data_IF_998698555040
#
_entry.id   IF_998698555040
#
_cell.length_a   1.000
_cell.length_b   1.000
_cell.length_c   1.000
_cell.angle_alpha   90.00
_cell.angle_beta   90.00
_cell.angle_gamma   90.00
#
_symmetry.space_group_name_H-M   'P 1'
#
loop_
_entity.id
_entity.type
_entity.pdbx_description
1 polymer ?
#
# COMPACT_ATOMS: atom_id res chain seq x y z
N UNK A 1 -17.60 -28.83 -25.20
CA UNK A 1 -17.98 -28.91 -23.61
C UNK A 1 -16.98 -28.58 -22.71
N UNK A 2 -16.84 -26.97 -22.79
CA UNK A 2 -15.49 -25.97 -21.99
C UNK A 2 -16.09 -26.35 -20.66
N UNK A 3 -14.91 -27.15 -19.44
CA UNK A 3 -14.75 -26.97 -18.19
C UNK A 3 -15.33 -25.84 -17.15
N UNK A 4 -16.70 -26.21 -16.23
CA UNK A 4 -17.19 -25.48 -15.84
C UNK A 4 -16.25 -25.58 -14.39
N UNK A 5 -15.21 -26.44 -14.51
CA UNK A 5 -14.79 -27.57 -12.89
C UNK A 5 -13.79 -26.03 -13.02
N UNK A 6 -13.05 -25.47 -13.21
CA UNK A 6 -11.83 -24.39 -12.93
C UNK A 6 -12.35 -23.59 -12.21
N UNK A 7 -13.48 -22.86 -12.55
CA UNK A 7 -14.56 -21.83 -11.69
C UNK A 7 -14.67 -21.57 -10.76
N UNK A 8 -15.24 -22.92 -9.17
CA UNK A 8 -14.82 -22.94 -8.10
C UNK A 8 -14.10 -23.42 -7.41
N UNK A 9 -12.66 -23.57 -7.78
CA UNK A 9 -11.37 -24.23 -7.13
C UNK A 9 -11.06 -22.63 -6.69
N UNK A 10 -10.85 -21.58 -7.80
CA UNK A 10 -10.69 -19.98 -7.48
C UNK A 10 -11.74 -19.48 -6.43
N UNK A 11 -12.83 -19.52 -6.47
CA UNK A 11 -13.80 -18.56 -6.02
C UNK A 11 -13.81 -18.95 -4.16
N UNK A 12 -13.49 -20.82 -3.91
CA UNK A 12 -13.48 -21.57 -2.94
C UNK A 12 -12.22 -20.80 -2.68
N UNK A 13 -11.13 -20.51 -2.90
CA UNK A 13 -9.49 -20.29 -2.94
C UNK A 13 -10.13 -18.76 -2.09
N UNK A 14 -10.40 -17.90 -3.09
CA UNK A 14 -11.10 -16.78 -2.04
C UNK A 14 -11.55 -16.53 -0.83
N UNK A 15 -12.80 -17.73 -0.61
CA UNK A 15 -13.71 -17.55 0.30
C UNK A 15 -12.91 -18.49 1.11
N UNK A 16 -12.03 -19.51 1.05
CA UNK A 16 -11.65 -20.22 2.37
C UNK A 16 -10.30 -19.18 3.11
N UNK A 17 -9.47 -18.59 2.03
CA UNK A 17 -9.15 -17.28 3.00
C UNK A 17 -9.76 -16.50 3.71
N UNK A 18 -11.12 -15.82 3.08
CA UNK A 18 -11.68 -15.12 3.97
C UNK A 18 -12.37 -15.63 5.26
N UNK A 19 -12.61 -16.83 5.26
CA UNK A 19 -13.10 -17.95 6.47
C UNK A 19 -12.33 -18.01 7.62
N UNK A 20 -10.71 -18.08 6.70
CA UNK A 20 -9.94 -18.57 8.02
C UNK A 20 -9.35 -17.31 9.06
N UNK A 21 -9.84 -16.01 8.60
CA UNK A 21 -10.04 -14.87 9.82
C UNK A 21 -8.77 -14.35 9.39
N UNK A 22 -8.11 -13.91 7.96
CA UNK A 22 -7.11 -13.07 7.86
C UNK A 22 -7.49 -11.86 7.51
N UNK A 23 -8.53 -11.56 7.87
CA UNK A 23 -8.75 -10.02 8.14
C UNK A 23 -9.15 -9.10 9.06
N UNK A 24 -9.30 -9.95 10.55
CA UNK A 24 -9.63 -9.41 11.66
C UNK A 24 -8.26 -8.13 12.35
N UNK A 25 -9.18 -7.12 11.90
CA UNK A 25 -8.33 -5.57 12.38
C UNK A 25 -9.50 -5.23 12.75
N UNK A 26 -10.50 -5.92 14.11
CA UNK A 26 -10.83 -5.43 15.16
C UNK A 26 -10.09 -4.45 16.12
N UNK A 27 -9.43 -3.33 16.04
CA UNK A 27 -8.44 -2.72 16.97
C UNK A 27 -9.28 -2.22 17.81
N UNK A 28 -10.71 -2.03 17.90
CA UNK A 28 -11.69 -1.74 19.21
C UNK A 28 -11.73 -2.94 20.19
N UNK A 29 -12.02 -4.32 19.61
CA UNK A 29 -12.36 -5.07 20.96
C UNK A 29 -11.00 -5.70 21.32
N UNK A 30 -10.29 -5.47 20.99
CA UNK A 30 -8.84 -6.19 22.10
C UNK A 30 -8.86 -5.66 22.94
N UNK A 31 -9.09 -3.40 22.98
CA UNK A 31 -8.80 -2.82 24.46
C UNK A 31 -10.13 -3.26 25.45
N UNK A 32 -11.18 -3.48 25.18
CA UNK A 32 -12.01 -3.84 25.84
C UNK A 32 -12.01 -5.16 26.34
N UNK A 33 -11.63 -6.71 25.78
CA UNK A 33 -11.12 -7.45 26.87
C UNK A 33 -9.91 -7.43 27.92
N UNK A 34 -9.61 -6.01 28.09
CA UNK A 34 -8.19 -6.14 28.89
C UNK A 34 -8.53 -5.00 29.89
N UNK A 35 -9.85 -4.30 30.34
CA UNK A 35 -10.13 -3.53 31.47
C UNK A 35 -9.53 -2.63 31.71
N UNK A 36 -8.92 -1.87 30.26
CA UNK A 36 -8.74 -0.44 30.38
C UNK A 36 -8.97 0.68 30.65
N UNK A 37 -9.62 1.08 31.69
CA UNK A 37 -10.37 2.44 31.83
C UNK A 37 -9.35 3.52 32.04
N UNK A 38 -9.90 4.69 31.76
CA UNK A 38 -9.07 6.09 31.66
C UNK A 38 -9.01 6.62 32.45
N UNK A 39 -7.41 6.40 33.28
CA UNK A 39 -6.38 7.48 33.64
C UNK A 39 -5.88 8.22 33.28
N UNK A 40 -5.67 9.21 33.79
CA UNK A 40 -4.74 10.73 33.71
C UNK A 40 -3.99 11.03 34.56
N UNK A 41 -2.39 11.48 34.48
CA UNK A 41 -1.19 11.54 34.93
C UNK A 41 -0.45 12.40 33.95
N UNK A 42 -0.14 13.38 34.03
CA UNK A 42 0.95 14.66 34.87
C UNK A 42 1.67 13.52 35.08
N UNK A 43 3.05 14.81 34.68
CA UNK A 43 4.39 14.85 35.57
C UNK A 43 5.44 13.68 35.67
N UNK A 44 6.57 13.62 35.68
CA UNK A 44 7.66 13.57 36.35
C UNK A 44 7.93 11.79 36.22
N UNK A 45 9.39 11.39 35.33
CA UNK A 45 10.01 10.73 35.50
C UNK A 45 10.18 9.33 36.00
N UNK A 46 10.30 8.51 34.77
CA UNK A 46 10.78 7.22 34.31
C UNK A 46 10.87 5.37 34.91
N UNK A 47 9.95 4.79 35.14
CA UNK A 47 10.03 3.51 35.44
C UNK A 47 9.47 2.62 34.23
N UNK A 48 10.54 1.52 33.67
CA UNK A 48 9.98 0.26 33.04
C UNK A 48 8.93 -0.69 33.34
N UNK A 49 8.28 -1.11 32.38
CA UNK A 49 8.05 -2.56 32.02
C UNK A 49 7.45 -3.24 31.04
N UNK A 50 7.68 -4.04 30.83
CA UNK A 50 7.49 -4.71 29.33
C UNK A 50 5.57 -5.52 29.86
N UNK A 51 5.53 -5.88 28.53
CA UNK A 51 5.25 -6.89 26.77
C UNK A 51 4.24 -6.84 26.47
N UNK A 52 3.77 -6.69 25.32
CA UNK A 52 2.59 -7.48 24.09
C UNK A 52 2.43 -6.99 22.82
N UNK A 53 3.91 -6.89 22.32
CA UNK A 53 3.28 -6.87 20.81
C UNK A 53 2.93 -7.93 19.80
N UNK A 54 2.46 -7.72 18.52
CA UNK A 54 3.19 -7.72 17.51
C UNK A 54 3.01 -6.19 16.83
N UNK A 55 3.60 -5.36 16.98
CA UNK A 55 3.95 -4.09 16.10
C UNK A 55 4.88 -4.25 15.74
N UNK A 56 4.75 -4.53 14.34
CA UNK A 56 6.17 -4.21 13.16
C UNK A 56 6.61 -3.12 12.77
N UNK A 57 7.42 -2.00 13.95
CA UNK A 57 7.67 -0.78 13.73
C UNK A 57 9.05 -0.99 12.79
N UNK A 58 8.83 -0.43 11.65
CA UNK A 58 10.07 0.82 11.06
C UNK A 58 11.56 -0.29 11.22
N UNK A 59 12.66 -0.41 9.96
CA UNK A 59 13.58 0.15 10.41
C UNK A 59 14.02 1.02 9.61
N UNK A 60 14.18 2.25 9.95
CA UNK A 60 14.69 3.62 9.67
C UNK A 60 16.03 3.30 10.23
N UNK A 61 17.37 2.95 9.28
CA UNK A 61 18.31 3.36 10.13
C UNK A 61 18.81 4.70 9.82
N UNK A 62 19.03 5.17 11.38
CA UNK A 62 19.67 6.39 11.56
C UNK A 62 21.43 5.77 11.80
N UNK A 63 22.41 6.37 11.35
CA UNK A 63 23.87 6.11 12.11
C UNK A 63 24.00 7.46 12.66
N UNK A 64 24.16 6.94 13.78
CA UNK A 64 24.57 8.06 14.82
C UNK A 64 25.88 7.92 15.17
N UNK A 65 26.41 9.22 15.59
CA UNK A 65 28.17 9.13 16.26
C UNK A 65 28.04 9.68 17.82
N UNK A 66 28.96 9.11 18.10
CA UNK A 66 29.13 9.59 19.42
C UNK A 66 30.13 11.09 19.96
N UNK A 67 29.57 12.20 20.13
CA UNK A 67 30.45 13.30 20.28
C UNK A 67 31.26 13.38 21.49
N UNK A 68 32.39 13.95 21.21
CA UNK A 68 33.52 13.36 22.86
C UNK A 68 33.38 14.48 23.45
N UNK A 69 32.85 14.23 24.67
CA UNK A 69 32.34 15.16 25.86
C UNK A 69 31.01 15.49 26.23
N UNK A 70 30.06 14.77 25.27
CA UNK A 70 28.80 15.12 25.93
C UNK A 70 28.23 13.95 25.70
N UNK A 71 26.70 13.61 26.21
CA UNK A 71 26.10 12.80 26.72
C UNK A 71 24.55 12.49 25.38
N UNK A 72 24.85 13.04 24.28
CA UNK A 72 23.94 12.67 23.37
C UNK A 72 24.77 12.65 22.20
N UNK A 73 23.31 12.00 21.13
CA UNK A 73 24.43 11.55 20.04
C UNK A 73 23.87 13.01 18.97
N UNK A 74 24.44 13.55 17.96
CA UNK A 74 23.83 14.31 16.73
C UNK A 74 24.07 13.54 15.38
N UNK A 75 22.56 13.65 14.53
CA UNK A 75 22.19 13.17 13.24
C UNK A 75 22.94 14.21 12.35
N UNK A 76 23.38 13.38 11.56
CA UNK A 76 24.25 14.17 10.05
C UNK A 76 23.10 14.01 9.01
N UNK A 77 22.26 14.94 8.61
CA UNK A 77 21.31 15.14 7.15
C UNK A 77 22.85 15.48 5.86
N UNK A 78 23.33 15.21 5.02
CA UNK A 78 23.04 15.91 4.35
C UNK A 78 22.12 16.48 3.62
N UNK A 79 22.21 18.17 3.26
CA UNK A 79 21.57 18.90 3.12
C UNK A 79 21.56 19.20 1.71
N UNK A 80 21.16 18.47 0.82
CA UNK A 80 21.05 18.91 -0.44
C UNK A 80 19.17 20.17 -0.56
N UNK A 81 20.08 21.30 -1.35
CA UNK A 81 18.61 22.20 -0.88
C UNK A 81 17.84 22.05 -2.65
N UNK A 82 16.63 21.23 -2.04
CA UNK A 82 15.59 21.06 -3.20
C UNK A 82 14.57 21.53 -2.83
N UNK A 83 13.78 22.34 -3.19
CA UNK A 83 12.79 23.02 -2.82
C UNK A 83 11.58 22.00 -2.23
N UNK A 84 10.93 21.87 -0.83
CA UNK A 84 10.19 21.06 0.33
C UNK A 84 8.82 21.27 -0.51
N UNK A 85 7.76 20.11 -1.38
CA UNK A 85 6.64 20.41 -1.91
C UNK A 85 5.93 19.14 -0.78
N UNK A 86 4.75 19.53 0.19
CA UNK A 86 4.00 18.54 0.89
C UNK A 86 3.15 17.41 -0.02
N UNK A 87 3.24 16.28 0.20
CA UNK A 87 2.80 15.04 0.03
C UNK A 87 1.70 14.60 0.71
N UNK A 88 0.70 14.50 -0.55
CA UNK A 88 -0.95 13.67 0.23
C UNK A 88 -0.60 12.27 -0.51
N UNK A 89 -0.54 11.56 0.68
CA UNK A 89 -1.13 9.97 0.20
C UNK A 89 -2.42 9.35 0.71
N UNK A 90 -2.81 8.50 -0.21
CA UNK A 90 -3.71 7.39 -0.27
C UNK A 90 -3.86 5.68 -0.56
N UNK A 91 -2.08 5.70 0.10
CA UNK A 91 -1.60 4.38 -0.62
C UNK A 91 -1.00 3.66 1.08
N UNK A 92 -1.14 2.79 1.46
CA UNK A 92 -0.92 2.20 2.77
C UNK A 92 0.46 1.01 1.87
N UNK A 93 1.26 1.20 1.23
CA UNK A 93 2.29 0.79 0.74
C UNK A 93 3.26 1.15 1.09
N UNK A 94 3.66 0.86 2.84
CA UNK A 94 4.66 1.51 3.66
C UNK A 94 6.44 2.06 2.93
N UNK A 95 6.52 0.86 2.19
CA UNK A 95 7.51 0.99 1.48
C UNK A 95 7.60 1.53 0.13
N UNK A 96 6.44 1.88 -0.76
CA UNK A 96 6.53 2.41 -1.73
C UNK A 96 5.93 4.17 -1.18
N UNK A 97 5.69 4.19 -0.30
CA UNK A 97 5.60 5.54 0.25
C UNK A 97 7.07 6.03 1.19
N UNK A 98 7.55 5.38 1.44
CA UNK A 98 9.06 6.04 1.68
C UNK A 98 10.43 5.77 0.75
N UNK A 99 9.94 5.50 -0.27
CA UNK A 99 10.53 4.95 -1.45
C UNK A 99 10.34 6.22 -2.02
N UNK A 100 8.86 6.80 -2.42
CA UNK A 100 8.86 7.60 -3.22
C UNK A 100 9.04 9.26 -2.25
N UNK A 101 8.99 8.96 -1.04
CA UNK A 101 8.88 10.25 -0.48
C UNK A 101 10.40 10.70 -0.68
N UNK A 102 11.66 9.46 -0.23
CA UNK A 102 13.14 9.65 -0.69
C UNK A 102 13.59 10.02 -1.51
N UNK A 103 12.81 9.52 -3.12
CA UNK A 103 13.17 9.85 -4.45
C UNK A 103 12.78 11.46 -4.24
N UNK A 104 11.84 11.86 -3.96
CA UNK A 104 11.33 13.40 -4.11
C UNK A 104 12.13 14.15 -2.63
N UNK A 105 13.17 13.71 -2.02
CA UNK A 105 13.98 14.24 -0.95
C UNK A 105 12.89 14.43 0.42
N UNK A 106 11.55 14.09 0.38
CA UNK A 106 11.16 14.51 1.60
C UNK A 106 10.81 13.55 2.74
N UNK A 107 10.83 14.10 3.56
CA UNK A 107 10.03 12.87 5.07
C UNK A 107 8.59 12.45 4.83
N UNK A 108 8.68 10.97 4.94
CA UNK A 108 7.39 10.10 4.89
C UNK A 108 6.12 10.67 5.20
N UNK A 109 4.69 11.17 4.89
CA UNK A 109 4.25 11.47 5.73
C UNK A 109 3.35 10.84 6.77
N UNK A 110 2.66 11.25 7.75
CA UNK A 110 2.28 10.66 9.00
C UNK A 110 1.09 10.10 8.43
N UNK A 111 0.37 8.81 9.14
CA UNK A 111 -0.51 8.88 9.03
C UNK A 111 -1.72 10.06 9.62
N UNK A 112 -2.85 9.68 8.73
CA UNK A 112 -3.98 10.92 9.32
C UNK A 112 -4.93 10.05 10.66
N UNK A 113 -4.82 8.80 10.53
CA UNK A 113 -5.47 8.11 12.01
C UNK A 113 -4.52 8.21 13.23
N UNK A 114 -3.07 8.64 13.02
CA UNK A 114 -2.68 9.04 14.58
C UNK A 114 -3.27 10.60 14.60
N UNK A 115 -4.05 10.80 14.32
CA UNK A 115 -4.83 12.29 14.83
C UNK A 115 -3.74 13.54 14.95
N UNK A 116 -2.64 13.42 14.43
CA UNK A 116 -1.33 14.53 14.68
C UNK A 116 -2.06 15.86 14.19
N UNK A 117 -1.96 16.75 14.91
CA UNK A 117 -2.45 18.53 14.34
C UNK A 117 -1.39 18.79 14.50
N UNK A 118 -0.18 18.53 15.24
CA UNK A 118 1.09 19.46 15.52
C UNK A 118 1.34 19.90 14.14
N UNK A 119 1.31 21.13 13.63
CA UNK A 119 1.71 22.03 12.19
C UNK A 119 3.22 20.95 11.83
N UNK A 120 4.09 21.26 12.77
CA UNK A 120 5.58 20.50 12.09
C UNK A 120 5.31 18.99 11.67
N UNK A 121 4.47 18.28 12.24
CA UNK A 121 4.59 17.23 11.04
C UNK A 121 3.47 16.93 10.02
N UNK A 122 2.69 18.25 10.10
CA UNK A 122 1.65 18.50 8.82
C UNK A 122 2.91 18.89 7.50
N UNK A 123 3.55 19.51 7.77
CA UNK A 123 4.10 20.67 6.92
C UNK A 123 4.77 19.44 5.77
N UNK A 124 5.09 18.37 6.41
CA UNK A 124 5.89 17.34 5.63
C UNK A 124 4.50 16.37 4.46
N UNK A 125 3.10 16.64 4.92
CA UNK A 125 1.96 15.56 4.16
C UNK A 125 1.79 15.39 4.97
N UNK A 126 0.87 14.53 4.66
CA UNK A 126 -0.24 13.06 5.52
C UNK A 126 -0.66 12.39 4.24
N UNK A 127 -0.85 11.34 4.95
CA UNK A 127 -1.14 9.96 4.70
C UNK A 127 -2.52 9.33 5.19
N UNK A 128 -3.50 9.09 4.29
CA UNK A 128 -5.10 9.20 4.67
C UNK A 128 -5.27 7.50 4.25
N UNK A 129 -4.39 6.86 3.19
CA UNK A 129 -4.58 5.52 3.05
C UNK A 129 -5.01 5.05 4.73
N UNK A 130 -5.98 3.69 3.82
CA UNK A 130 -6.26 2.18 5.41
C UNK A 130 -6.46 1.11 4.43
N UNK A 131 -5.58 0.15 5.26
CA UNK A 131 -5.52 -0.98 4.71
C UNK A 131 -7.10 -1.71 4.67
N UNK A 132 -6.85 -2.49 3.27
CA UNK A 132 -8.33 -2.86 3.13
C UNK A 132 -8.94 -2.20 2.30
N UNK A 133 -9.06 -0.91 2.10
CA UNK A 133 -10.09 -0.23 1.30
C UNK A 133 -9.76 0.27 0.08
N UNK A 134 -11.41 -0.10 -0.76
CA UNK A 134 -11.10 0.29 -2.66
C UNK A 134 -11.75 1.66 -2.79
N UNK A 135 -11.72 1.90 -3.83
CA UNK A 135 -13.03 3.07 -4.62
C UNK A 135 -13.92 2.84 -4.28
N UNK A 136 -14.57 1.41 -3.66
CA UNK A 136 -15.81 1.23 -3.40
C UNK A 136 -15.48 0.44 -1.98
N UNK A 137 -17.16 0.57 -1.39
CA UNK A 137 -16.90 -0.68 -0.05
C UNK A 137 -16.34 -1.97 -0.38
N UNK A 138 -15.50 -2.59 0.24
CA UNK A 138 -14.58 -3.49 0.18
C UNK A 138 -15.33 -4.68 1.30
N UNK A 139 -14.56 -5.91 1.41
CA UNK A 139 -14.87 -6.33 2.48
C UNK A 139 -14.68 -5.87 3.35
N UNK A 140 -13.65 -5.46 3.95
CA UNK A 140 -13.11 -4.49 5.23
C UNK A 140 -13.92 -3.14 5.28
N UNK A 141 -14.83 -2.67 6.18
CA UNK A 141 -15.55 -2.20 6.97
C UNK A 141 -14.70 -0.87 7.29
N UNK A 142 -13.80 0.07 6.16
CA UNK A 142 -13.22 1.15 6.52
C UNK A 142 -13.88 2.34 5.32
N UNK A 143 -13.60 3.19 5.46
CA UNK A 143 -13.51 4.39 4.87
C UNK A 143 -12.84 4.14 3.41
N UNK A 144 -14.01 4.17 2.39
CA UNK A 144 -13.28 3.97 1.13
C UNK A 144 -12.94 5.16 0.61
N UNK A 145 -12.26 5.25 -0.84
CA UNK A 145 -11.24 6.67 -1.23
C UNK A 145 -12.12 7.96 -0.60
N UNK A 146 -13.34 8.30 -1.20
CA UNK A 146 -14.34 8.72 -1.68
C UNK A 146 -14.50 9.59 -0.36
N UNK A 147 -14.33 8.74 1.04
CA UNK A 147 -14.38 9.32 2.41
C UNK A 147 -12.93 9.37 2.61
N UNK A 148 -11.98 8.80 2.32
CA UNK A 148 -10.43 9.87 2.83
C UNK A 148 -9.94 10.74 2.06
N UNK A 149 -10.86 11.07 1.09
CA UNK A 149 -10.73 12.60 0.09
C UNK A 149 -11.73 13.58 0.97
N UNK A 150 -13.21 13.20 1.45
CA UNK A 150 -13.54 13.88 2.38
C UNK A 150 -12.50 13.89 3.91
N UNK A 151 -12.24 13.70 4.22
CA UNK A 151 -11.28 13.88 5.25
C UNK A 151 -10.33 14.93 4.96
N UNK A 152 -9.74 14.38 3.79
CA UNK A 152 -8.48 15.39 3.22
C UNK A 152 -8.89 17.22 3.31
N UNK A 153 -9.96 16.98 2.66
CA UNK A 153 -10.78 18.15 2.46
C UNK A 153 -10.94 19.20 3.58
N UNK A 154 -11.48 18.36 4.43
CA UNK A 154 -12.02 18.66 5.64
C UNK A 154 -10.59 19.66 6.51
N UNK A 155 -9.20 19.00 6.25
CA UNK A 155 -8.46 19.60 6.65
C UNK A 155 -7.99 20.68 6.06
N UNK A 156 -8.10 20.97 4.68
CA UNK A 156 -8.16 21.90 4.49
C UNK A 156 -9.31 23.41 4.37
N UNK A 157 -10.32 22.73 4.63
CA UNK A 157 -11.06 23.78 4.82
C UNK A 157 -11.20 24.72 6.34
N UNK A 158 -10.79 23.67 7.39
CA UNK A 158 -10.01 24.16 8.53
C UNK A 158 -9.16 24.82 8.87
N UNK A 159 -8.07 25.23 7.32
CA UNK A 159 -6.80 25.46 7.34
C UNK A 159 -5.85 24.68 7.91
N UNK A 160 -5.96 23.45 8.14
CA UNK A 160 -4.95 22.57 9.30
C UNK A 160 -3.45 21.96 7.74
N UNK A 161 -4.13 22.31 6.90
CA UNK A 161 -3.36 21.67 5.76
C UNK A 161 -3.39 22.78 4.30
N UNK A 162 -2.83 23.54 3.90
CA UNK A 162 -2.28 23.79 2.45
C UNK A 162 -2.25 23.10 1.42
N UNK A 163 -2.95 22.99 0.44
CA UNK A 163 -2.83 22.57 -0.92
C UNK A 163 -1.98 22.64 -1.69
N UNK A 164 -1.36 23.83 -1.80
CA UNK A 164 -0.53 24.72 -2.69
C UNK A 164 0.73 23.88 -3.06
N UNK A 165 0.72 23.83 -3.87
CA UNK A 165 2.02 23.06 -4.09
C UNK A 165 2.52 21.42 -3.36
N UNK A 166 1.55 20.75 -3.34
CA UNK A 166 1.47 19.09 -3.37
C UNK A 166 1.28 18.29 -4.08
N UNK A 167 2.00 17.58 -3.99
CA UNK A 167 1.75 16.03 -5.00
C UNK A 167 1.11 14.67 -4.44
N UNK A 168 -0.35 14.72 -4.95
CA UNK A 168 -1.23 13.47 -4.44
C UNK A 168 -0.32 11.83 -4.55
N UNK A 169 0.03 11.16 -4.10
CA UNK A 169 -0.09 9.40 -4.61
C UNK A 169 -1.38 8.63 -3.97
N UNK A 170 -1.57 7.87 -5.15
CA UNK A 170 -2.95 7.24 -5.20
C UNK A 170 -2.62 5.79 -5.55
N UNK A 171 -2.77 5.25 -4.60
CA UNK A 171 -2.88 3.06 -5.01
C UNK A 171 -4.01 2.87 -4.34
N UNK A 172 -4.58 2.26 -5.56
CA UNK A 172 -5.70 1.46 -5.65
C UNK A 172 -6.16 1.24 -6.76
N UNK A 173 -6.76 -0.30 -7.47
CA UNK A 173 -8.23 -0.63 -6.81
C UNK A 173 -8.10 -2.29 -6.50
N UNK A 174 -6.95 -2.76 -5.91
CA UNK A 174 -6.43 -4.28 -6.01
C UNK A 174 -7.86 -5.09 -4.45
N UNK A 175 -7.98 -4.25 -4.10
CA UNK A 175 -9.34 -4.89 -2.63
C UNK A 175 -10.67 -4.56 -3.80
N UNK A 176 -11.16 -3.73 -4.42
CA UNK A 176 -12.66 -4.18 -5.23
C UNK A 176 -11.99 -5.17 -5.99
N UNK A 177 -11.37 -5.64 -6.62
CA UNK A 177 -11.80 -6.84 -7.73
C UNK A 177 -11.51 -7.90 -6.26
N UNK A 178 -10.99 -8.33 -5.18
CA UNK A 178 -10.89 -8.78 -4.23
C UNK A 178 -12.69 -9.08 -3.75
N UNK A 179 -13.20 -7.80 -3.18
CA UNK A 179 -14.53 -8.03 -3.05
C UNK A 179 -15.06 -8.76 -4.21
N UNK A 180 -15.21 -8.31 -5.35
CA UNK A 180 -15.86 -8.28 -6.46
C UNK A 180 -16.01 -10.22 -6.52
N UNK A 181 -14.70 -10.89 -6.44
CA UNK A 181 -15.02 -12.26 -6.43
C UNK A 181 -15.43 -12.54 -5.55
N UNK A 182 -14.93 -12.34 -4.59
CA UNK A 182 -15.61 -12.61 -2.74
C UNK A 182 -17.01 -12.86 -2.84
N UNK A 183 -17.86 -11.55 -3.69
CA UNK A 183 -19.29 -11.73 -3.59
C UNK A 183 -19.73 -11.94 -4.90
N UNK A 184 -18.98 -13.69 -5.47
CA UNK A 184 -19.65 -13.62 -6.33
C UNK A 184 -20.13 -13.06 -7.90
N UNK A 185 -18.73 -12.51 -8.40
CA UNK A 185 -18.75 -11.84 -9.63
C UNK A 185 -18.17 -12.62 -10.25
N UNK A 186 -18.25 -12.28 -11.72
CA UNK A 186 -17.98 -13.42 -12.83
C UNK A 186 -16.64 -12.82 -13.72
N UNK A 187 -16.63 -13.66 -14.07
CA UNK A 187 -14.68 -13.22 -15.15
C UNK A 187 -15.93 -12.35 -16.12
N UNK A 188 -16.85 -12.39 -16.56
CA UNK A 188 -17.26 -12.16 -17.47
C UNK A 188 -17.86 -10.52 -17.14
N UNK A 189 -18.29 -10.26 -16.00
CA UNK A 189 -18.34 -9.14 -15.37
C UNK A 189 -17.66 -7.99 -15.40
N UNK A 190 -16.12 -8.86 -15.38
CA UNK A 190 -14.89 -8.17 -14.61
C UNK A 190 -14.79 -6.96 -15.45
N UNK A 191 -15.27 -6.81 -16.76
CA UNK A 191 -14.93 -5.65 -17.96
C UNK A 191 -16.06 -4.87 -17.28
N UNK A 192 -17.11 -4.58 -16.91
CA UNK A 192 -18.33 -3.88 -16.87
C UNK A 192 -17.41 -3.04 -15.23
N UNK A 193 -17.31 -3.55 -14.17
CA UNK A 193 -16.86 -3.98 -12.75
C UNK A 193 -15.59 -3.17 -12.99
N UNK A 194 -14.42 -3.16 -13.73
CA UNK A 194 -13.47 -2.65 -13.87
C UNK A 194 -13.72 -0.59 -14.83
N UNK A 195 -14.23 -0.79 -15.85
CA UNK A 195 -15.21 0.56 -15.93
C UNK A 195 -15.66 0.96 -15.22
N UNK A 196 -16.92 0.54 -14.14
CA UNK A 196 -17.43 1.33 -13.07
C UNK A 196 -16.53 1.95 -11.51
N UNK A 197 -14.89 0.93 -11.59
CA UNK A 197 -13.78 1.61 -10.64
C UNK A 197 -12.96 2.52 -11.39
N UNK A 198 -12.84 2.49 -12.89
CA UNK A 198 -12.15 3.68 -13.48
C UNK A 198 -13.17 4.53 -13.38
N UNK A 199 -14.22 4.60 -13.84
CA UNK A 199 -15.06 5.69 -13.72
C UNK A 199 -15.31 6.33 -12.30
N UNK A 200 -15.19 5.91 -11.43
CA UNK A 200 -15.31 6.29 -10.04
C UNK A 200 -14.34 6.96 -9.20
N UNK A 201 -13.05 6.11 -10.20
CA UNK A 201 -11.44 6.55 -9.53
C UNK A 201 -11.17 7.88 -10.45
N UNK A 202 -12.00 7.64 -11.67
CA UNK A 202 -11.54 8.90 -12.61
C UNK A 202 -12.34 10.62 -11.77
N UNK A 203 -13.43 10.03 -11.07
CA UNK A 203 -14.12 11.68 -10.30
C UNK A 203 -13.38 11.50 -8.79
N UNK A 204 -12.96 10.67 -7.85
CA UNK A 204 -12.04 11.07 -7.10
C UNK A 204 -10.66 11.43 -7.03
N UNK A 205 -9.87 11.38 -8.44
CA UNK A 205 -8.68 12.43 -9.08
C UNK A 205 -9.21 13.67 -9.16
N UNK A 206 -10.49 13.93 -9.99
CA UNK A 206 -10.88 15.07 -10.47
C UNK A 206 -11.03 16.12 -8.73
N UNK A 207 -11.59 15.79 -8.21
CA UNK A 207 -11.72 16.18 -6.69
C UNK A 207 -10.12 16.44 -5.90
N UNK A 208 -9.77 15.64 -5.88
CA UNK A 208 -7.91 15.81 -5.82
C UNK A 208 -7.69 17.06 -5.89
N UNK A 209 -7.83 17.00 -7.45
CA UNK A 209 -7.08 18.11 -7.78
C UNK A 209 -7.02 19.31 -7.99
N UNK A 210 -9.10 19.59 -7.74
CA UNK A 210 -9.91 21.22 -7.45
C UNK A 210 -9.89 21.51 -6.20
N UNK A 211 -9.14 20.37 -5.21
CA UNK A 211 -8.87 21.28 -3.88
C UNK A 211 -7.42 21.76 -4.33
N UNK A 212 -6.85 22.11 -4.97
CA UNK A 212 -5.42 22.40 -5.33
C UNK A 212 -4.34 22.03 -5.38
N UNK A 213 -3.88 20.78 -5.44
CA UNK A 213 -3.51 19.60 -5.46
C UNK A 213 -2.70 19.61 -6.87
N UNK A 214 -1.39 20.03 -7.19
CA UNK A 214 -0.69 20.34 -8.62
C UNK A 214 -1.01 19.12 -9.53
N UNK A 215 -0.22 18.18 -9.01
CA UNK A 215 -0.15 16.69 -9.76
C UNK A 215 -0.46 16.04 -8.77
N UNK A 216 -1.41 14.76 -9.39
CA UNK A 216 -1.89 13.65 -8.66
C UNK A 216 -1.43 12.55 -9.66
N UNK A 217 -0.23 11.57 -8.67
CA UNK A 217 0.55 10.37 -9.45
C UNK A 217 -1.14 9.12 -9.05
N UNK A 218 -1.05 8.07 -9.97
CA UNK A 218 -1.85 6.82 -9.40
C UNK A 218 -1.12 5.70 -9.97
N UNK A 219 -1.09 5.05 -9.46
CA UNK A 219 -0.26 3.46 -9.64
C UNK A 219 -1.03 2.79 -10.69
N UNK A 220 -1.14 2.42 -11.46
CA UNK A 220 -1.32 1.21 -12.13
C UNK A 220 -1.77 -0.23 -11.05
N UNK A 221 -2.12 -0.86 -10.86
CA UNK A 221 -2.63 -2.28 -10.38
C UNK A 221 -1.56 -3.16 -10.70
N UNK A 222 -1.02 -4.53 -9.98
CA UNK A 222 0.11 -5.20 -10.27
C UNK A 222 -0.66 -6.49 -11.01
N UNK A 223 0.42 -6.79 -11.40
CA UNK A 223 -0.31 -8.05 -12.01
C UNK A 223 -0.84 -9.41 -11.06
N UNK A 224 -2.31 -9.58 -10.68
CA UNK A 224 -2.81 -10.40 -10.02
C UNK A 224 -2.80 -11.81 -10.32
N UNK A 225 -2.40 -12.08 -11.01
CA UNK A 225 -2.03 -13.62 -11.86
C UNK A 225 -0.55 -14.29 -11.03
N UNK A 226 -0.05 -13.28 -10.61
CA UNK A 226 1.36 -13.81 -10.02
C UNK A 226 1.70 -13.45 -8.43
N UNK A 227 0.38 -13.07 -7.80
CA UNK A 227 -0.29 -12.88 -5.94
C UNK A 227 -0.07 -14.99 -5.95
N UNK A 228 0.66 -14.90 -4.66
CA UNK A 228 0.42 -16.40 -3.75
C UNK A 228 -0.86 -16.41 -3.90
N UNK A 229 -1.66 -15.81 -3.17
CA UNK A 229 -2.91 -15.97 -3.37
C UNK A 229 -3.76 -16.64 -4.52
N UNK A 230 -3.22 -16.58 -5.75
CA UNK A 230 -3.97 -17.00 -6.79
C UNK A 230 -2.65 -18.10 -7.51
N UNK A 231 -1.33 -17.73 -7.37
CA UNK A 231 -0.11 -19.15 -7.82
C UNK A 231 -0.09 -20.31 -6.49
N UNK A 232 -0.68 -20.06 -5.59
CA UNK A 232 -0.63 -21.13 -4.50
C UNK A 232 -1.47 -22.49 -5.13
N UNK A 233 -2.37 -22.57 -5.42
CA UNK A 233 -2.85 -23.92 -6.69
C UNK A 233 -2.18 -24.49 -7.29
N UNK A 234 -1.31 -23.78 -8.09
CA UNK A 234 -0.17 -24.41 -8.99
C UNK A 234 1.07 -24.70 -8.16
N UNK A 235 0.92 -24.55 -7.04
CA UNK A 235 2.53 -24.59 -6.08
C UNK A 235 3.24 -23.24 -6.46
N UNK A 236 3.33 -21.90 -6.52
CA UNK A 236 3.63 -20.92 -7.03
C UNK A 236 4.86 -21.00 -8.00
N UNK A 237 4.39 -22.01 -9.18
CA UNK A 237 5.53 -21.95 -10.42
C UNK A 237 5.48 -20.66 -11.41
N UNK A 238 4.00 -20.65 -11.06
CA UNK A 238 3.90 -19.25 -12.02
C UNK A 238 3.03 -18.55 -12.23
N UNK A 239 2.70 -17.53 -13.08
CA UNK A 239 1.49 -16.34 -12.90
C UNK A 239 0.39 -16.87 -13.76
N UNK A 240 -0.70 -17.20 -13.58
CA UNK A 240 -2.07 -16.87 -13.98
C UNK A 240 -2.13 -16.05 -15.11
N UNK A 241 -1.93 -16.42 -16.48
CA UNK A 241 -2.00 -14.92 -17.58
C UNK A 241 -3.87 -14.89 -18.04
N UNK A 242 -4.39 -15.31 -17.42
CA UNK A 242 -5.96 -15.29 -17.67
C UNK A 242 -6.09 -14.27 -16.22
N UNK A 243 -5.62 -14.16 -15.30
CA UNK A 243 -5.71 -13.18 -14.23
C UNK A 243 -5.16 -12.21 -14.58
N UNK A 244 -4.20 -11.98 -15.04
CA UNK A 244 -3.47 -10.54 -15.54
C UNK A 244 -4.35 -10.00 -16.43
N UNK A 245 -5.09 -10.62 -17.43
CA UNK A 245 -5.88 -9.88 -17.96
C UNK A 245 -7.01 -8.73 -17.60
N UNK A 246 -6.70 -8.81 -15.98
CA UNK A 246 -7.85 -8.40 -15.43
C UNK A 246 -7.42 -6.94 -15.08
N UNK A 247 -5.68 -7.04 -14.61
CA UNK A 247 -5.13 -6.03 -14.53
C UNK A 247 -4.24 -5.37 -15.53
N UNK A 248 -4.24 -6.60 -16.40
CA UNK A 248 -3.69 -5.23 -17.81
C UNK A 248 -4.97 -4.26 -18.84
N UNK A 249 -5.88 -4.61 -18.18
CA UNK A 249 -7.58 -4.00 -18.45
C UNK A 249 -7.62 -2.95 -17.84
N UNK A 250 -7.73 -2.77 -16.57
CA UNK A 250 -7.98 -1.91 -15.78
C UNK A 250 -6.62 -0.69 -15.95
N UNK A 251 -5.47 -1.16 -15.97
CA UNK A 251 -3.83 0.12 -16.37
C UNK A 251 -4.07 0.54 -17.39
N UNK A 252 -4.75 -0.45 -18.74
CA UNK A 252 -5.60 0.79 -19.80
C UNK A 252 -6.29 1.43 -19.81
N UNK A 253 -7.76 1.06 -19.32
CA UNK A 253 -8.52 2.05 -19.38
C UNK A 253 -7.88 3.23 -18.33
N UNK A 254 -7.52 3.10 -17.02
CA UNK A 254 -6.84 3.97 -16.51
C UNK A 254 -5.88 5.40 -17.48
N UNK A 255 -4.53 4.21 -18.15
CA UNK A 255 -4.02 5.35 -18.86
C UNK A 255 -4.82 6.09 -19.70
N UNK A 256 -6.12 5.42 -20.76
CA UNK A 256 -6.51 6.10 -21.83
C UNK A 256 -7.29 7.18 -20.33
N UNK A 257 -7.68 6.97 -19.59
CA UNK A 257 -9.23 7.85 -17.96
C UNK A 257 -7.87 9.17 -18.46
N UNK A 258 -6.70 8.67 -17.99
CA UNK A 258 -5.29 10.22 -17.66
C UNK A 258 -5.25 10.76 -18.56
N UNK A 259 -5.13 10.70 -19.71
CA UNK A 259 -4.78 11.16 -20.85
C UNK A 259 -5.63 11.94 -21.00
N UNK A 260 -7.33 11.37 -21.17
CA UNK A 260 -8.13 12.85 -21.53
C UNK A 260 -8.27 13.72 -20.15
N UNK A 261 -8.02 13.36 -19.00
CA UNK A 261 -7.80 14.37 -18.34
C UNK A 261 -7.28 15.36 -18.30
N UNK A 262 -5.64 15.00 -18.34
CA UNK A 262 -4.99 16.09 -19.20
C UNK A 262 -5.39 17.04 -20.23
N UNK A 263 -5.93 16.44 -21.25
CA UNK A 263 -6.28 17.03 -22.61
C UNK A 263 -7.30 17.85 -21.85
N UNK A 264 -8.53 17.64 -20.84
CA UNK A 264 -9.25 18.35 -20.43
C UNK A 264 -8.73 19.90 -19.71
N UNK A 265 -7.83 19.61 -18.81
CA UNK A 265 -7.34 20.67 -18.22
C UNK A 265 -6.28 21.27 -19.03
N UNK A 266 -6.15 20.96 -20.02
CA UNK A 266 -5.06 21.67 -21.08
C UNK A 266 -3.67 21.99 -20.45
N UNK A 267 -3.39 21.01 -19.39
CA UNK A 267 -2.06 21.22 -19.11
C UNK A 267 -1.51 19.40 -19.00
N UNK A 268 -0.58 19.88 -19.51
CA UNK A 268 0.34 18.22 -19.67
C UNK A 268 1.08 18.21 -18.56
N UNK A 269 0.58 16.98 -17.73
CA UNK A 269 1.30 15.97 -16.84
C UNK A 269 0.49 16.38 -15.18
N UNK A 270 -0.63 16.87 -15.66
CA UNK A 270 -1.84 16.69 -14.04
C UNK A 270 -1.89 15.47 -13.65
N UNK A 271 -2.27 14.07 -13.79
CA UNK A 271 -2.58 13.16 -13.62
C UNK A 271 -1.60 12.30 -14.35
N UNK A 272 -0.80 11.69 -13.26
CA UNK A 272 0.38 10.62 -14.13
C UNK A 272 0.26 9.37 -13.44
N UNK A 273 0.54 8.59 -14.52
CA UNK A 273 0.38 6.72 -14.00
C UNK A 273 1.51 6.71 -13.69
N UNK A 274 1.44 6.42 -12.57
CA UNK A 274 2.75 4.99 -12.15
C UNK A 274 3.44 3.48 -12.32
N UNK A 275 3.80 3.09 -13.50
CA UNK A 275 3.42 1.80 -14.09
C UNK A 275 4.25 0.84 -13.34
N UNK A 276 3.74 0.31 -12.34
CA UNK A 276 3.69 -0.51 -11.02
C UNK A 276 3.52 -1.64 -11.71
N UNK A 277 2.42 -1.95 -12.52
CA UNK A 277 2.70 -3.57 -13.26
C UNK A 277 4.09 -3.79 -13.97
N UNK A 278 4.42 -3.13 -15.09
CA UNK A 278 5.70 -3.56 -15.04
C UNK A 278 6.87 -3.29 -14.32
N UNK A 279 7.04 -2.61 -12.99
CA UNK A 279 7.60 -2.86 -12.39
C UNK A 279 7.90 -3.80 -11.47
N UNK A 280 6.69 -4.29 -10.86
CA UNK A 280 6.64 -5.66 -10.38
C UNK A 280 7.08 -6.48 -11.19
N UNK A 281 6.42 -7.03 -12.96
CA UNK A 281 6.96 -7.65 -13.78
C UNK A 281 8.33 -7.65 -13.78
N UNK A 282 8.79 -6.43 -14.03
CA UNK A 282 10.44 -6.86 -13.80
C UNK A 282 11.44 -7.17 -12.59
N UNK A 283 10.69 -7.08 -11.66
CA UNK A 283 11.27 -7.32 -10.41
C UNK A 283 11.45 -8.76 -10.29
N UNK A 284 10.10 -9.96 -10.62
CA UNK A 284 9.85 -11.02 -11.02
C UNK A 284 10.39 -11.26 -11.50
N UNK A 285 10.50 -10.80 -12.98
CA UNK A 285 11.61 -11.19 -14.10
C UNK A 285 13.12 -11.62 -13.97
N UNK A 286 13.45 -10.56 -12.96
CA UNK A 286 14.66 -10.48 -12.70
C UNK A 286 15.45 -12.07 -12.21
N UNK A 287 14.56 -13.23 -11.49
CA UNK A 287 14.55 -14.08 -11.05
C UNK A 287 15.09 -15.05 -12.41
N UNK A 288 14.21 -15.14 -13.45
CA UNK A 288 13.11 -15.83 -14.25
C UNK A 288 15.32 -16.18 -15.54
N UNK A 289 15.28 -14.68 -15.72
CA UNK A 289 16.48 -14.46 -16.61
C UNK A 289 17.60 -14.47 -16.05
N UNK A 290 17.96 -14.30 -14.99
CA UNK A 290 19.18 -14.31 -14.51
C UNK A 290 19.12 -14.82 -13.06
N UNK A 291 19.40 -16.09 -13.06
CA UNK A 291 18.74 -17.10 -11.64
C UNK A 291 20.11 -17.06 -10.34
N UNK A 292 21.28 -16.63 -10.91
CA UNK A 292 22.59 -16.93 -10.46
C UNK A 292 23.10 -15.08 -9.95
N UNK A 293 22.02 -14.45 -9.84
CA UNK A 293 22.20 -12.68 -9.84
C UNK A 293 20.70 -12.24 -8.59
N UNK A 294 19.90 -13.49 -8.56
CA UNK A 294 18.47 -13.66 -8.02
C UNK A 294 18.36 -13.54 -6.89
N UNK A 295 18.07 -12.08 -6.23
CA UNK A 295 17.62 -12.26 -4.37
C UNK A 295 16.76 -13.26 -3.66
N UNK A 296 15.85 -13.55 -4.64
CA UNK A 296 15.09 -14.46 -4.01
C UNK A 296 14.65 -16.02 -4.76
N UNK A 297 14.02 -16.95 -3.90
CA UNK A 297 15.08 -18.29 -4.05
C UNK A 297 13.36 -18.28 -4.49
N UNK A 298 12.17 -18.17 -4.07
CA UNK A 298 11.05 -18.19 -4.87
C UNK A 298 10.18 -17.12 -4.95
N UNK A 299 10.26 -16.26 -5.92
CA UNK A 299 9.36 -14.68 -5.93
C UNK A 299 8.15 -14.69 -5.99
N UNK A 300 7.59 -16.14 -6.50
CA UNK A 300 6.30 -16.17 -5.97
C UNK A 300 5.42 -17.23 -4.76
N UNK A 301 6.15 -17.26 -4.02
CA UNK A 301 6.28 -18.19 -2.60
C UNK A 301 6.31 -16.93 -1.67
N UNK A 302 5.14 -16.77 -0.22
CA UNK A 302 5.25 -16.19 0.31
C UNK A 302 5.84 -16.50 1.86
N UNK A 303 7.10 -15.59 2.31
CA UNK A 303 7.60 -16.09 3.19
C UNK A 303 6.26 -16.78 4.91
N UNK A 304 5.25 -15.69 5.17
CA UNK A 304 4.52 -15.84 6.10
C UNK A 304 3.47 -16.67 5.04
N UNK A 305 3.12 -17.96 6.09
CA UNK A 305 2.16 -18.93 5.56
C UNK A 305 1.09 -18.82 6.81
N UNK A 306 -0.25 -18.72 6.66
CA UNK A 306 -1.51 -18.73 7.99
C UNK A 306 -1.67 -17.18 7.79
N UNK A 307 -2.13 -16.79 9.25
CA UNK A 307 -2.39 -15.63 9.89
C UNK A 307 -1.37 -14.86 10.31
N UNK A 308 -0.74 -14.40 9.51
CA UNK A 308 0.65 -13.60 10.01
C UNK A 308 0.30 -12.61 10.69
N UNK A 309 1.17 -12.05 11.79
CA UNK A 309 1.06 -11.36 13.06
C UNK A 309 -0.14 -11.86 14.06
N UNK A 310 -0.92 -13.13 13.57
CA UNK A 310 -1.98 -13.46 14.40
C UNK A 310 -1.76 -14.72 15.36
N UNK A 311 -2.09 -14.98 17.04
CA UNK A 311 -2.13 -15.62 17.60
C UNK A 311 -3.17 -15.99 18.31
N UNK A 312 -3.17 -17.77 18.85
CA UNK A 312 -4.33 -18.16 19.62
C UNK A 312 -4.36 -17.71 20.62
N UNK A 313 -5.31 -18.32 21.18
CA UNK A 313 -5.75 -17.86 22.63
C UNK A 313 -4.49 -17.83 23.84
N UNK A 314 -4.15 -18.86 23.35
CA UNK A 314 -2.69 -19.42 24.07
C UNK A 314 -1.55 -18.71 23.74
N UNK A 315 -1.27 -17.48 23.24
CA UNK A 315 -0.63 -16.94 22.75
C UNK A 315 0.33 -17.66 21.45
N UNK A 316 0.16 -19.06 21.29
CA UNK A 316 0.44 -20.00 19.54
C UNK A 316 0.69 -18.82 18.50
N UNK A 317 1.67 -19.10 17.70
CA UNK A 317 1.38 -17.96 16.55
C UNK A 317 0.72 -19.08 15.36
N UNK A 318 -0.50 -18.51 14.77
CA UNK A 318 -1.26 -18.84 13.83
C UNK A 318 -0.48 -19.23 12.07
N UNK A 319 0.74 -18.97 12.18
CA UNK A 319 1.47 -18.80 11.24
C UNK A 319 2.76 -19.24 11.18
N UNK A 320 3.61 -19.49 9.81
CA UNK A 320 4.72 -20.28 10.03
C UNK A 320 5.36 -19.03 8.82
N UNK A 321 6.79 -18.33 9.56
CA UNK A 321 7.81 -18.24 8.71
C UNK A 321 8.83 -18.62 7.75
N UNK A 322 9.37 -18.82 6.59
CA UNK A 322 10.17 -19.34 5.92
C UNK A 322 11.82 -18.97 6.73
N UNK A 323 12.72 -19.64 6.13
CA UNK A 323 14.11 -19.48 6.78
C UNK A 323 14.50 -17.79 6.70
N UNK A 324 14.47 -17.53 5.54
CA UNK A 324 15.04 -16.91 5.10
C UNK A 324 14.32 -15.35 4.57
N UNK A 325 13.53 -14.47 5.42
CA UNK A 325 12.74 -13.32 5.22
C UNK A 325 13.52 -12.52 3.99
N UNK A 326 14.55 -12.12 3.97
CA UNK A 326 15.46 -11.37 3.29
C UNK A 326 15.80 -11.61 1.71
N UNK A 327 15.02 -12.91 1.65
CA UNK A 327 15.33 -13.48 -0.02
C UNK A 327 13.68 -13.99 0.14
N UNK A 328 12.91 -13.13 0.37
CA UNK A 328 11.58 -13.21 0.14
C UNK A 328 11.16 -12.48 -1.01
N UNK A 329 10.12 -12.18 -1.84
CA UNK A 329 9.87 -11.53 -2.53
C UNK A 329 8.42 -10.90 -1.95
N UNK A 330 7.48 -11.77 -1.65
CA UNK A 330 6.12 -12.09 -0.97
C UNK A 330 6.32 -12.05 0.25
N UNK A 331 6.13 -11.38 1.63
CA UNK A 331 5.92 -11.85 2.76
C UNK A 331 4.77 -12.02 2.96
N UNK A 332 3.35 -12.05 3.03
CA UNK A 332 2.02 -12.62 2.92
C UNK A 332 1.41 -13.18 1.41
N UNK A 333 0.35 -13.56 1.21
CA UNK A 333 -0.38 -13.88 -0.08
C UNK A 333 -0.67 -12.95 -0.91
N UNK A 334 -0.56 -11.45 -0.51
CA UNK A 334 -0.82 -10.58 -1.37
C UNK A 334 0.46 -9.94 -1.24
N UNK A 335 0.97 -9.15 -0.10
CA UNK A 335 1.61 -8.15 0.07
C UNK A 335 3.35 -8.71 0.06
N UNK A 336 4.23 -7.50 -1.19
CA UNK A 336 5.56 -7.85 -1.40
C UNK A 336 6.32 -7.57 0.08
N UNK A 337 7.35 -8.10 0.61
CA UNK A 337 8.26 -8.11 1.92
C UNK A 337 8.80 -6.63 1.67
N UNK A 338 10.01 -6.35 2.38
CA UNK A 338 10.37 -5.02 2.48
C UNK A 338 11.60 -5.68 0.76
N UNK A 339 12.32 -6.37 1.06
CA UNK A 339 13.18 -6.67 -0.16
C UNK A 339 12.32 -6.93 -1.95
N UNK A 340 11.28 -7.33 -1.74
CA UNK A 340 10.38 -7.32 -2.89
C UNK A 340 10.01 -5.69 -2.94
N UNK A 341 9.41 -5.00 -2.40
CA UNK A 341 8.99 -3.58 -2.41
C UNK A 341 10.61 -2.34 -3.15
N UNK A 342 11.39 -3.32 -2.38
CA UNK A 342 12.80 -2.53 -2.69
C UNK A 342 13.06 -2.85 -4.31
N UNK A 343 12.68 -3.92 -4.48
CA UNK A 343 13.27 -4.62 -5.97
C UNK A 343 12.07 -3.83 -7.00
N UNK A 344 10.91 -3.76 -6.49
CA UNK A 344 10.16 -3.06 -7.52
C UNK A 344 10.20 -1.20 -7.66
N UNK A 345 10.94 -0.54 -6.24
CA UNK A 345 10.84 0.74 -6.13
C UNK A 345 11.98 1.02 -7.51
N UNK A 346 12.97 -0.28 -6.96
CA UNK A 346 14.25 0.11 -8.29
C UNK A 346 13.53 0.24 -9.51
N UNK A 347 13.06 -0.82 -9.91
CA UNK A 347 12.09 -1.12 -11.35
C UNK A 347 11.66 0.24 -11.99
N UNK A 348 10.35 0.75 -10.61
CA UNK A 348 10.12 2.27 -10.69
C UNK A 348 10.38 3.34 -10.90
N UNK A 349 11.42 3.58 -10.50
CA UNK A 349 12.60 4.64 -10.17
C UNK A 349 12.74 5.53 -11.26
N UNK A 350 12.42 4.95 -12.77
CA UNK A 350 12.19 6.00 -13.88
C UNK A 350 10.62 6.53 -14.32
N UNK A 351 9.78 5.91 -13.43
CA UNK A 351 8.44 6.44 -13.83
C UNK A 351 8.30 7.86 -12.76
N UNK A 352 8.95 7.94 -11.54
CA UNK A 352 8.93 8.73 -10.19
C UNK A 352 9.39 10.08 -11.43
N UNK A 353 10.55 9.81 -11.87
CA UNK A 353 10.93 11.69 -12.33
C UNK A 353 9.79 12.10 -12.90
N UNK A 354 8.86 11.55 -13.52
CA UNK A 354 7.74 12.32 -14.05
C UNK A 354 6.87 13.55 -13.06
N UNK A 355 6.96 12.82 -11.76
CA UNK A 355 7.15 13.44 -10.55
C UNK A 355 7.50 15.07 -10.17
N UNK A 356 8.76 15.14 -10.56
CA UNK A 356 9.59 16.49 -10.92
C UNK A 356 8.90 17.18 -11.94
#
# INVERSE_FOLDING_TARGET
MADQSMNLDLLKLIRDGYESGQFDLNLPKFMVSKGLEKHRLTETGLSFLFSGTPMQIQETCQVLKPVPGKNHMESLSLENHLEDFPMVMFSRITLSMKNAASFLGIRSPIPYAWKVTEEKWIKNGMNFAIGGTGVFKTLVDQPNMTAQINFFQQLIQKKVYTSSSSIALVSLAGNDYATYFAKNGSMEGTKAFTKSVIDQLVLNLKRIHGVGVQKVAVTGIVPFGCLPSITSSISYKQCKETVNNIAKFHNQLLQQSLQRLNNETGASSVFILLDLYHAFSSALKLKQDHPENSTFENGLKPCCLGSCGSVDETGAKKYVVCENPKQSFFWDEHHPSDQGWHAVYLALKHSLHSLL
#
